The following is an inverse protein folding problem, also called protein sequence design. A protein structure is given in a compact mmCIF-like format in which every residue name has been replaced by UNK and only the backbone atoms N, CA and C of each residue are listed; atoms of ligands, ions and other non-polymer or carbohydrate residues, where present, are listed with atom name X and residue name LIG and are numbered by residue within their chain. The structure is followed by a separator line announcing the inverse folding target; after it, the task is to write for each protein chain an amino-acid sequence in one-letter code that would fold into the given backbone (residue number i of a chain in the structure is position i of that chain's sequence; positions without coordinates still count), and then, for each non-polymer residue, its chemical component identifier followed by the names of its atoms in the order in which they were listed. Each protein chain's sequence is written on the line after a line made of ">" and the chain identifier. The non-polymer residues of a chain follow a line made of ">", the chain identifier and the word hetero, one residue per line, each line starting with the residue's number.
data_IF_180505532802
#
_entry.id   IF_180505532802
#
_cell.length_a   1.000
_cell.length_b   1.000
_cell.length_c   1.000
_cell.angle_alpha   90.00
_cell.angle_beta   90.00
_cell.angle_gamma   90.00
#
_symmetry.space_group_name_H-M   'P 1'
#
loop_
_entity.id
_entity.type
_entity.pdbx_description
1 polymer ?
#
# COMPACT_ATOMS: atom_id res chain seq x y z
N UNK A 1 -3.69 -19.80 17.96
CA UNK A 1 -3.00 -18.56 17.55
C UNK A 1 -3.47 -18.43 16.17
N UNK A 2 -3.81 -17.23 16.09
CA UNK A 2 -4.35 -16.21 15.07
C UNK A 2 -3.57 -16.63 13.50
N UNK A 3 -4.09 -17.14 12.59
CA UNK A 3 -3.30 -17.70 10.97
C UNK A 3 -3.69 -16.03 10.18
N UNK A 4 -3.13 -16.23 8.62
CA UNK A 4 -3.49 -15.44 7.90
C UNK A 4 -4.51 -15.34 7.77
N UNK A 5 -5.51 -16.19 7.14
CA UNK A 5 -7.49 -16.29 6.94
C UNK A 5 -8.06 -15.68 8.24
N UNK A 6 -7.73 -15.46 9.66
CA UNK A 6 -8.20 -14.72 10.47
C UNK A 6 -8.23 -13.39 10.15
N UNK A 7 -7.33 -12.72 9.80
CA UNK A 7 -6.87 -11.47 9.54
C UNK A 7 -7.28 -10.61 8.41
N UNK A 8 -7.92 -12.04 7.16
CA UNK A 8 -8.53 -11.70 6.20
C UNK A 8 -9.79 -11.21 6.22
N UNK A 9 -10.18 -12.45 7.33
CA UNK A 9 -11.83 -11.58 8.05
C UNK A 9 -11.89 -10.70 8.58
N UNK A 10 -11.24 -10.44 9.42
CA UNK A 10 -11.06 -9.48 10.23
C UNK A 10 -11.24 -7.57 9.36
N UNK A 11 -10.59 -7.94 8.04
CA UNK A 11 -10.25 -6.31 7.18
C UNK A 11 -11.27 -6.38 7.06
N UNK A 12 -12.78 -6.67 6.82
CA UNK A 12 -13.47 -5.43 6.99
C UNK A 12 -13.84 -4.59 7.82
N UNK A 13 -13.86 -5.51 8.95
CA UNK A 13 -14.01 -4.52 10.28
C UNK A 13 -12.90 -3.57 10.32
N UNK A 14 -12.03 -3.92 10.41
CA UNK A 14 -10.91 -2.88 10.27
C UNK A 14 -10.71 -1.64 9.49
N UNK A 15 -11.51 -1.27 8.48
CA UNK A 15 -11.06 -0.57 7.54
C UNK A 15 -12.35 0.23 7.84
N UNK A 16 -13.87 -0.48 8.01
CA UNK A 16 -14.73 0.49 8.72
C UNK A 16 -14.18 1.50 9.78
N UNK A 17 -13.30 0.83 11.17
CA UNK A 17 -13.44 1.29 12.15
C UNK A 17 -12.19 2.50 12.03
N UNK A 18 -10.83 2.48 10.92
CA UNK A 18 -10.11 3.07 9.81
C UNK A 18 -11.48 4.57 9.07
N UNK A 19 -11.78 4.22 8.58
CA UNK A 19 -12.64 4.97 7.62
C UNK A 19 -13.76 5.79 8.98
N UNK A 20 -14.43 5.56 9.71
CA UNK A 20 -15.31 6.28 10.81
C UNK A 20 -14.35 6.97 11.16
N UNK A 21 -13.19 6.63 11.44
CA UNK A 21 -12.07 7.57 12.83
C UNK A 21 -11.50 8.66 12.04
N UNK A 22 -12.14 8.43 10.39
CA UNK A 22 -11.32 9.64 9.66
C UNK A 22 -12.22 10.66 9.46
N UNK A 23 -12.18 11.97 10.06
CA UNK A 23 -12.20 13.35 10.33
C UNK A 23 -11.62 14.32 9.15
N UNK A 24 -11.68 14.96 8.35
CA UNK A 24 -10.48 15.84 7.73
C UNK A 24 -10.77 17.10 8.60
N UNK A 25 -9.45 17.27 8.13
CA UNK A 25 -9.44 18.65 9.44
C UNK A 25 -8.48 19.77 8.14
N UNK A 26 -8.80 21.08 8.24
CA UNK A 26 -7.68 21.88 7.07
C UNK A 26 -6.80 22.20 8.06
N UNK A 27 -5.47 21.67 8.03
CA UNK A 27 -4.29 21.53 8.67
C UNK A 27 -3.03 22.55 7.43
N UNK A 28 -2.21 23.50 7.92
CA UNK A 28 -1.29 24.29 7.05
C UNK A 28 -0.38 23.64 7.03
N UNK A 29 0.44 22.23 7.35
CA UNK A 29 1.18 21.39 7.42
C UNK A 29 1.11 20.74 6.07
N UNK A 30 0.06 19.91 6.13
CA UNK A 30 -1.07 19.23 5.01
C UNK A 30 -1.32 20.24 3.54
N UNK A 31 -1.64 21.29 3.89
CA UNK A 31 -1.54 22.23 2.96
C UNK A 31 -0.52 22.36 2.23
N UNK A 32 0.79 22.52 2.89
CA UNK A 32 1.87 23.16 2.18
C UNK A 32 2.75 21.44 1.20
N UNK A 33 2.00 20.85 1.46
CA UNK A 33 2.81 19.52 0.94
C UNK A 33 2.79 19.71 -0.69
N UNK A 34 3.73 19.69 -1.74
CA UNK A 34 3.73 19.72 -2.99
C UNK A 34 4.49 18.49 -3.26
N UNK A 35 5.47 17.99 -2.25
CA UNK A 35 6.86 16.85 -3.36
C UNK A 35 6.68 15.84 -1.45
N UNK A 36 6.03 15.09 -1.77
CA UNK A 36 6.06 14.01 -0.91
C UNK A 36 7.04 13.01 -1.16
N UNK A 37 8.17 12.41 -0.17
CA UNK A 37 8.39 11.29 -0.26
C UNK A 37 8.34 10.36 0.99
N UNK A 38 8.29 9.45 0.20
CA UNK A 38 7.72 8.02 1.03
C UNK A 38 8.82 6.94 1.76
N UNK A 39 9.27 6.64 2.62
CA UNK A 39 10.02 5.66 2.93
C UNK A 39 9.73 4.46 3.25
N UNK A 40 9.37 3.67 2.78
CA UNK A 40 9.05 2.11 2.66
C UNK A 40 9.55 0.88 2.49
N UNK A 41 9.65 -0.55 2.70
CA UNK A 41 10.30 -1.56 2.40
C UNK A 41 8.97 -2.92 2.35
N UNK A 42 9.29 -3.51 1.83
CA UNK A 42 8.20 -5.16 1.53
C UNK A 42 6.70 -4.68 1.05
N UNK A 43 6.05 -4.94 1.91
CA UNK A 43 4.45 -4.90 1.70
C UNK A 43 4.52 -3.33 2.11
N UNK A 44 4.93 -2.66 2.58
CA UNK A 44 4.41 -1.22 3.17
C UNK A 44 4.73 -0.63 2.01
N UNK A 45 6.15 -1.01 1.14
CA UNK A 45 6.06 -0.06 -0.56
C UNK A 45 5.07 -0.49 -1.11
N UNK A 46 5.16 -1.72 -1.20
CA UNK A 46 3.92 -2.64 -2.22
C UNK A 46 2.33 -1.69 -2.24
N UNK A 47 2.13 -1.24 -0.82
CA UNK A 47 1.01 -0.31 -0.74
C UNK A 47 1.17 1.04 -0.91
N UNK A 48 2.44 1.62 -0.73
CA UNK A 48 2.56 2.96 -1.04
C UNK A 48 2.39 2.96 -2.31
N UNK A 49 2.87 1.80 -3.72
CA UNK A 49 2.52 1.73 -5.14
C UNK A 49 1.40 2.01 -5.39
N UNK A 50 0.09 1.38 -4.34
CA UNK A 50 -1.24 0.78 -4.99
C UNK A 50 -2.01 2.37 -4.54
N UNK A 51 -1.31 3.05 -3.60
CA UNK A 51 -1.95 4.09 -2.83
C UNK A 51 -1.20 5.43 -3.80
N UNK A 52 -0.20 5.92 -4.66
CA UNK A 52 0.29 6.73 -5.40
C UNK A 52 -0.17 7.31 -6.15
N UNK A 53 -1.03 6.97 -6.68
CA UNK A 53 -1.45 7.70 -8.02
C UNK A 53 -2.87 8.48 -7.61
N UNK A 54 -3.78 8.05 -6.78
CA UNK A 54 -4.85 8.07 -5.64
C UNK A 54 -4.33 9.66 -5.10
N UNK A 55 -2.97 9.11 -4.23
CA UNK A 55 -2.46 10.30 -3.46
C UNK A 55 -2.36 11.76 -4.31
N UNK A 56 -1.34 11.29 -5.40
CA UNK A 56 -1.44 12.88 -6.26
C UNK A 56 -2.55 12.88 -7.23
N UNK A 57 -3.88 12.67 -7.21
CA UNK A 57 -4.85 12.48 -7.85
C UNK A 57 -5.87 13.66 -6.97
N UNK A 58 -5.94 13.08 -5.79
CA UNK A 58 -6.69 13.71 -4.37
C UNK A 58 -6.17 15.17 -4.15
N UNK A 59 -4.67 14.94 -4.17
CA UNK A 59 -3.91 16.09 -3.32
C UNK A 59 -3.38 17.19 -4.21
N UNK A 60 -3.19 16.60 -5.78
CA UNK A 60 -2.07 17.73 -7.15
C UNK A 60 -0.82 17.46 -5.76
N UNK A 61 -0.14 16.62 -5.57
CA UNK A 61 1.20 16.45 -5.43
C UNK A 61 2.13 15.71 -5.94
N UNK A 62 3.26 15.92 -6.12
CA UNK A 62 4.07 14.64 -6.62
C UNK A 62 4.47 13.61 -5.22
N UNK A 63 4.45 12.36 -5.61
CA UNK A 63 5.18 11.01 -4.72
C UNK A 63 6.05 10.36 -4.89
N UNK A 64 7.05 10.20 -4.35
CA UNK A 64 8.40 9.95 -4.65
C UNK A 64 8.44 8.61 -3.56
N UNK A 65 8.14 7.50 -4.25
CA UNK A 65 9.15 6.22 -3.35
C UNK A 65 10.33 5.91 -3.41
N UNK A 66 10.69 5.37 -2.47
CA UNK A 66 12.42 4.96 -2.09
C UNK A 66 12.18 3.82 -0.80
N UNK A 67 13.30 2.93 -1.26
CA UNK A 67 13.72 1.63 -0.07
C UNK A 67 14.32 2.55 0.63
N UNK A 68 13.93 2.32 2.17
CA UNK A 68 14.95 3.25 2.81
C UNK A 68 16.10 2.94 3.07
N UNK A 69 17.21 1.41 2.71
CA UNK A 69 18.12 1.23 2.79
C UNK A 69 19.11 1.96 1.85
N UNK A 70 18.17 1.78 0.82
CA UNK A 70 18.87 2.73 -0.67
C UNK A 70 19.29 4.02 -0.70
N UNK A 71 17.85 4.54 -0.03
CA UNK A 71 17.72 6.27 0.47
C UNK A 71 18.75 6.52 1.48
N UNK A 72 19.37 5.24 2.60
CA UNK A 72 20.26 5.85 3.33
C UNK A 72 21.73 5.79 2.89
N UNK A 73 22.35 4.90 1.88
CA UNK A 73 22.84 5.14 0.79
C UNK A 73 24.00 5.53 0.11
N UNK A 74 22.61 5.72 -0.62
CA UNK A 74 22.58 6.14 -2.19
C UNK A 74 21.61 7.27 -2.53
N UNK A 75 20.46 7.31 -1.90
CA UNK A 75 19.65 8.39 -2.00
C UNK A 75 20.24 9.73 -1.30
N UNK A 76 19.33 10.66 -2.27
CA UNK A 76 19.72 12.13 -2.22
C UNK A 76 18.34 12.75 -2.20
N UNK A 77 18.40 13.58 -0.58
CA UNK A 77 17.20 14.34 -0.58
C UNK A 77 16.69 15.77 -1.44
N UNK A 78 16.16 15.78 -2.19
CA UNK A 78 15.81 16.92 -3.19
C UNK A 78 15.83 18.28 -2.26
N UNK A 79 15.31 19.91 -2.61
CA UNK A 79 15.41 20.51 -1.63
C UNK A 79 13.91 21.04 -1.32
N UNK A 80 13.13 20.08 -2.96
CA UNK A 80 12.04 20.34 -2.71
C UNK A 80 11.10 19.50 -1.82
N UNK A 81 11.73 18.47 -1.09
CA UNK A 81 11.34 17.70 -0.15
C UNK A 81 10.63 18.64 0.76
N UNK A 82 9.65 18.58 1.43
CA UNK A 82 9.09 19.54 2.77
C UNK A 82 8.75 18.42 3.60
N UNK A 83 8.73 17.48 3.48
CA UNK A 83 8.09 16.49 4.23
C UNK A 83 8.25 14.95 3.78
N UNK A 84 7.91 13.77 4.69
CA UNK A 84 8.61 13.00 4.51
C UNK A 84 7.49 11.81 5.07
N UNK A 85 6.94 10.67 4.15
CA UNK A 85 6.09 9.94 5.28
C UNK A 85 7.10 8.50 5.01
N UNK A 86 7.53 7.65 6.40
CA UNK A 86 7.83 6.72 6.96
C UNK A 86 7.23 5.80 7.31
N UNK A 87 6.24 4.77 5.96
CA UNK A 87 5.54 3.65 6.27
C UNK A 87 6.44 2.16 6.91
N UNK A 88 6.39 1.83 8.17
CA UNK A 88 6.49 0.51 8.61
C UNK A 88 5.47 -0.05 8.92
N UNK A 89 4.60 -0.84 8.68
CA UNK A 89 3.18 -1.76 9.54
C UNK A 89 3.89 -1.96 11.29
N UNK A 90 5.29 -2.54 11.54
CA UNK A 90 5.39 -3.05 12.48
C UNK A 90 6.21 -1.96 13.51
N UNK A 91 6.12 -0.64 12.83
CA UNK A 91 7.24 0.31 13.22
C UNK A 91 8.97 0.02 13.75
N UNK A 92 9.17 -1.46 13.56
CA UNK A 92 10.33 -2.00 13.51
C UNK A 92 11.48 -1.90 12.61
N UNK A 93 11.31 -1.41 11.25
CA UNK A 93 11.97 -1.67 10.32
C UNK A 93 13.65 -1.01 10.25
N UNK A 94 14.57 -1.36 10.71
CA UNK A 94 16.03 -0.33 10.87
C UNK A 94 16.36 0.24 10.11
N UNK A 95 16.43 0.14 8.35
CA UNK A 95 16.07 0.99 7.82
C UNK A 95 15.65 2.31 7.60
N UNK A 96 14.43 2.27 8.09
CA UNK A 96 13.35 3.06 8.09
C UNK A 96 13.49 3.81 9.39
N UNK A 97 13.53 3.03 10.29
CA UNK A 97 14.24 4.09 11.39
C UNK A 97 15.26 4.41 11.37
N UNK A 98 16.71 4.58 10.75
CA UNK A 98 18.04 5.20 10.56
C UNK A 98 17.29 6.47 9.74
N UNK A 99 16.53 6.27 8.70
CA UNK A 99 16.57 7.21 7.46
C UNK A 99 15.72 8.76 8.26
N UNK A 100 14.74 8.29 9.16
CA UNK A 100 13.60 9.24 9.63
C UNK A 100 14.88 9.80 10.68
N UNK A 101 16.24 8.96 11.36
CA UNK A 101 16.66 9.43 12.35
C UNK A 101 18.11 10.48 11.65
N UNK A 102 18.49 10.29 10.47
CA UNK A 102 19.07 11.05 9.39
C UNK A 102 18.75 12.02 8.77
N UNK A 103 17.32 12.26 8.53
CA UNK A 103 16.16 13.39 8.41
C UNK A 103 16.07 14.11 9.56
N UNK A 104 15.31 13.76 10.73
CA UNK A 104 15.45 14.32 12.02
C UNK A 104 16.24 15.92 12.22
N UNK A 105 17.31 15.58 11.57
CA UNK A 105 19.03 16.26 11.36
C UNK A 105 18.73 17.25 10.71
N UNK A 106 17.86 17.24 9.44
CA UNK A 106 18.01 18.32 8.48
C UNK A 106 16.60 19.26 8.91
N UNK A 107 15.93 19.25 9.73
CA UNK A 107 14.71 19.90 9.98
C UNK A 107 13.47 19.84 8.74
N UNK A 108 13.61 18.51 8.63
CA UNK A 108 12.81 18.01 7.83
C UNK A 108 11.45 16.86 8.34
N UNK A 109 10.36 17.57 7.64
CA UNK A 109 8.89 17.63 8.61
C UNK A 109 8.56 15.77 8.45
N UNK A 110 8.64 15.17 9.45
CA UNK A 110 8.68 13.26 9.07
C UNK A 110 7.30 12.90 9.85
N UNK A 111 6.66 11.90 9.35
CA UNK A 111 5.26 11.18 9.59
C UNK A 111 5.83 9.65 9.31
N UNK A 112 5.18 9.25 10.55
CA UNK A 112 5.30 7.36 10.74
C UNK A 112 4.13 7.11 10.50
N UNK A 113 3.76 6.39 9.76
CA UNK A 113 2.40 5.13 9.87
C UNK A 113 3.03 3.74 10.28
N UNK A 114 2.29 3.58 11.62
CA UNK A 114 2.51 2.06 11.65
C UNK A 114 1.76 1.70 12.57
N UNK A 115 1.44 0.44 12.86
CA UNK A 115 0.55 -0.60 14.04
C UNK A 115 0.49 -0.82 15.52
N UNK A 116 1.68 0.09 15.84
CA UNK A 116 2.37 0.10 17.14
C UNK A 116 2.81 1.48 17.33
N UNK A 117 1.74 2.32 18.27
CA UNK A 117 1.78 3.80 18.63
C UNK A 117 3.21 4.35 19.40
N UNK A 118 3.37 3.20 19.84
CA UNK A 118 4.35 2.71 20.64
C UNK A 118 5.77 2.67 20.01
N UNK A 119 5.79 2.18 18.80
CA UNK A 119 7.27 1.41 18.00
C UNK A 119 8.07 2.26 18.29
N UNK A 120 9.52 1.93 17.82
CA UNK A 120 10.79 2.40 17.59
C UNK A 120 10.58 3.73 16.55
N UNK A 121 9.79 3.65 15.55
CA UNK A 121 9.54 4.49 14.27
C UNK A 121 8.00 5.49 15.21
N UNK A 122 7.34 5.49 15.64
CA UNK A 122 6.12 6.28 16.18
C UNK A 122 7.50 7.21 17.32
N UNK A 123 8.09 6.81 17.60
CA UNK A 123 9.21 7.86 18.58
C UNK A 123 9.81 8.25 18.07
N UNK A 124 10.18 7.91 16.98
CA UNK A 124 10.86 9.36 16.17
C UNK A 124 10.79 9.77 15.34
N UNK A 125 9.33 10.38 15.05
CA UNK A 125 8.89 11.51 13.73
C UNK A 125 8.50 12.58 14.71
N UNK A 126 7.75 13.44 13.50
CA UNK A 126 7.57 14.85 14.41
C UNK A 126 5.97 14.72 14.57
N UNK A 127 5.04 13.36 13.14
CA UNK A 127 3.58 13.20 13.69
C UNK A 127 3.95 11.31 13.92
N UNK A 128 2.84 10.72 14.53
CA UNK A 128 2.92 9.60 14.41
C UNK A 128 1.50 9.02 14.06
N UNK A 129 1.05 8.00 13.25
CA UNK A 129 -0.24 8.08 12.45
C UNK A 129 -0.71 6.66 12.94
N UNK A 130 -1.57 6.07 13.89
CA UNK A 130 -1.56 4.65 13.83
C UNK A 130 -2.21 4.04 12.47
N UNK A 131 -1.91 2.82 12.11
CA UNK A 131 -2.16 2.22 11.28
C UNK A 131 -3.73 1.80 11.78
N UNK A 132 -4.30 1.55 12.46
CA UNK A 132 -5.37 0.53 13.05
C UNK A 132 -5.59 -0.10 13.23
N UNK A 133 -4.53 -1.10 12.81
CA UNK A 133 -5.03 -2.60 12.71
C UNK A 133 -4.43 -3.33 13.98
N UNK A 134 -3.80 -2.49 14.96
CA UNK A 134 -3.27 -3.59 15.66
C UNK A 134 -1.72 -4.32 15.54
N UNK A 135 -1.69 -5.07 16.16
CA UNK A 135 -0.43 -5.94 15.95
C UNK A 135 -0.79 -7.08 15.56
N UNK A 136 -0.25 -7.66 14.52
CA UNK A 136 -0.50 -8.90 13.53
C UNK A 136 0.83 -9.93 14.32
N UNK A 137 0.42 -10.77 14.34
CA UNK A 137 1.57 -11.95 15.23
C UNK A 137 1.39 -13.10 14.56
N UNK A 138 0.83 -13.22 13.06
CA UNK A 138 1.65 -14.42 11.98
C UNK A 138 2.78 -13.27 11.88
N UNK A 139 3.46 -14.29 10.44
CA UNK A 139 4.50 -13.57 10.21
C UNK A 139 4.73 -13.08 9.01
N UNK A 140 3.34 -12.79 8.20
CA UNK A 140 3.39 -12.27 6.86
C UNK A 140 2.48 -11.09 7.12
N UNK A 141 2.77 -9.79 6.82
CA UNK A 141 1.92 -9.35 6.37
C UNK A 141 0.21 -9.17 5.73
N UNK A 142 -0.89 -8.87 6.83
CA UNK A 142 -2.07 -9.37 5.60
C UNK A 142 -3.07 -7.97 5.80
N UNK A 143 -3.74 -7.57 6.77
CA UNK A 143 -5.04 -6.90 7.07
C UNK A 143 -3.79 -5.48 6.87
N UNK A 144 -2.70 -5.54 7.64
CA UNK A 144 -1.84 -4.35 7.42
C UNK A 144 -1.46 -3.62 6.15
N UNK A 145 -1.56 -4.76 4.95
CA UNK A 145 -1.21 -4.38 3.56
C UNK A 145 -2.76 -3.62 3.29
N UNK A 146 -4.07 -3.82 3.43
CA UNK A 146 -5.12 -3.25 2.60
C UNK A 146 -4.92 -2.16 3.81
N UNK A 147 -5.06 -1.87 5.13
CA UNK A 147 -5.26 -0.99 5.85
C UNK A 147 -4.58 0.12 5.27
N UNK A 148 -3.05 -0.15 5.49
CA UNK A 148 -1.83 1.05 4.96
C UNK A 148 -2.51 1.92 3.52
N UNK A 149 -3.11 0.86 2.49
CA UNK A 149 -3.58 1.15 1.47
C UNK A 149 -4.84 2.27 1.55
N UNK A 150 -5.65 1.63 2.52
CA UNK A 150 -6.77 3.00 3.00
C UNK A 150 -6.04 4.38 4.03
N UNK A 151 -5.29 4.05 4.59
CA UNK A 151 -4.65 5.46 5.23
C UNK A 151 -4.11 6.44 4.60
N UNK A 152 -3.17 5.80 3.18
CA UNK A 152 -2.26 6.82 2.30
C UNK A 152 -3.27 7.15 1.39
N UNK A 153 -4.62 6.62 1.20
CA UNK A 153 -5.85 7.85 0.50
C UNK A 153 -6.20 8.51 1.21
N UNK A 154 -7.17 8.11 2.37
CA UNK A 154 -6.99 9.48 3.44
C UNK A 154 -6.21 10.17 3.59
N UNK A 155 -5.24 9.77 3.43
CA UNK A 155 -3.43 11.29 3.65
C UNK A 155 -4.06 11.35 2.25
N UNK A 156 -4.06 11.45 1.21
CA UNK A 156 -3.93 12.08 0.25
C UNK A 156 -5.41 12.99 0.39
N UNK A 157 -6.74 11.89 0.73
CA UNK A 157 -7.69 13.13 1.05
C UNK A 157 -7.69 14.48 1.97
N UNK A 158 -7.16 14.30 2.76
CA UNK A 158 -6.61 14.61 4.05
C UNK A 158 -5.84 16.11 3.55
N UNK A 159 -4.71 15.73 2.57
CA UNK A 159 -4.08 16.92 1.88
C UNK A 159 -4.82 17.47 0.98
N UNK A 160 -5.46 16.89 0.08
CA UNK A 160 -6.50 17.81 -0.74
C UNK A 160 -7.40 18.66 -0.45
N UNK A 161 -8.17 18.25 0.88
CA UNK A 161 -8.49 19.19 1.61
C UNK A 161 -8.30 20.15 2.34
N UNK A 162 -7.23 20.04 2.96
CA UNK A 162 -6.38 21.22 3.41
C UNK A 162 -5.95 22.12 2.08
N UNK A 163 -5.17 22.00 0.77
CA UNK A 163 -5.38 22.68 0.28
C UNK A 163 -6.66 23.11 -0.47
N UNK A 164 -7.41 23.31 0.15
CA UNK A 164 -8.93 23.35 -0.94
C UNK A 164 -9.43 22.81 -1.96
N UNK A 165 -8.62 21.75 -2.35
CA UNK A 165 -8.92 20.91 -3.69
C UNK A 165 -10.17 20.39 -3.85
N UNK A 166 -10.29 19.79 -2.72
CA UNK A 166 -11.55 18.57 -2.20
C UNK A 166 -12.36 19.53 -1.64
N UNK A 167 -13.80 19.58 -1.86
CA UNK A 167 -14.82 20.27 -0.92
C UNK A 167 -15.28 18.93 0.07
N UNK A 168 -16.11 19.49 0.96
CA UNK A 168 -17.09 18.58 1.97
C UNK A 168 -17.55 17.66 1.48
N UNK A 169 -18.51 18.27 0.26
CA UNK A 169 -19.17 17.56 -0.73
C UNK A 169 -18.20 16.22 -1.74
N UNK A 170 -17.30 16.65 -2.00
CA UNK A 170 -16.56 15.65 -2.35
C UNK A 170 -15.84 14.65 -1.40
N UNK A 171 -14.82 15.09 -0.57
CA UNK A 171 -14.97 14.28 0.84
C UNK A 171 -15.86 13.37 1.33
N UNK A 172 -17.01 13.75 1.20
CA UNK A 172 -18.11 12.67 1.87
C UNK A 172 -18.78 11.78 0.16
N UNK A 173 -18.32 12.01 -0.43
CA UNK A 173 -18.85 11.47 -1.87
C UNK A 173 -17.43 10.26 -2.04
N UNK A 174 -16.57 10.59 -1.66
CA UNK A 174 -15.27 9.71 -1.17
C UNK A 174 -15.49 8.91 -0.44
N UNK A 175 -15.75 9.15 0.92
CA UNK A 175 -16.26 7.88 1.94
C UNK A 175 -17.46 7.34 1.70
N UNK A 176 -18.02 7.95 1.10
CA UNK A 176 -19.18 6.83 0.58
C UNK A 176 -18.71 5.65 -0.70
N UNK A 177 -17.97 6.07 -1.29
CA UNK A 177 -16.76 5.17 -2.11
C UNK A 177 -16.17 4.39 -1.60
N UNK A 178 -15.77 4.59 -0.82
CA UNK A 178 -14.72 3.69 0.42
C UNK A 178 -15.79 2.56 1.48
N UNK A 179 -16.52 3.23 1.96
CA UNK A 179 -17.69 2.23 2.79
C UNK A 179 -18.39 0.96 1.29
N UNK A 180 -18.73 1.76 0.51
CA UNK A 180 -19.44 0.52 -0.57
C UNK A 180 -18.14 -0.22 -0.92
N UNK A 181 -17.43 -0.29 -0.93
CA UNK A 181 -15.90 -1.08 -1.53
C UNK A 181 -15.61 -1.95 -0.35
N UNK A 182 -15.49 -1.73 1.36
CA UNK A 182 -15.14 -2.26 2.29
C UNK A 182 -16.44 -2.81 2.68
N UNK A 183 -17.61 -2.63 2.35
CA UNK A 183 -18.94 -3.51 1.99
C UNK A 183 -18.70 -4.98 1.46
N UNK A 184 -18.23 -4.79 0.43
CA UNK A 184 -17.84 -5.87 -0.97
C UNK A 184 -16.88 -6.47 -0.35
N UNK A 185 -16.32 -6.65 0.15
CA UNK A 185 -15.17 -7.61 1.26
C UNK A 185 -15.06 -8.62 1.34
N UNK A 186 -16.15 -9.17 2.06
CA UNK A 186 -16.71 -10.64 2.35
C UNK A 186 -16.78 -11.37 1.49
N UNK A 187 -18.05 -10.33 0.39
CA UNK A 187 -18.22 -11.08 -0.91
C UNK A 187 -17.10 -11.85 -1.88
N UNK A 188 -16.12 -10.83 -2.19
CA UNK A 188 -14.71 -11.06 -2.15
C UNK A 188 -14.10 -12.21 -2.05
N UNK A 189 -13.71 -12.37 -0.88
CA UNK A 189 -13.16 -13.36 0.15
C UNK A 189 -14.14 -14.65 -0.49
N UNK A 190 -15.18 -14.99 -0.48
CA UNK A 190 -15.91 -15.90 -0.50
C UNK A 190 -15.67 -16.36 -2.16
N UNK A 191 -15.92 -15.39 -2.83
CA UNK A 191 -15.32 -15.59 -4.13
C UNK A 191 -14.46 -16.29 -4.32
N UNK A 192 -13.28 -15.52 -3.87
CA UNK A 192 -12.02 -16.16 -4.27
C UNK A 192 -11.66 -17.58 -3.16
N UNK A 193 -11.77 -17.60 -2.68
CA UNK A 193 -12.09 -19.18 -2.08
C UNK A 193 -12.82 -20.39 -2.31
N UNK A 194 -14.10 -20.27 -3.22
CA UNK A 194 -14.67 -20.16 -4.47
C UNK A 194 -14.22 -20.96 -5.75
N UNK A 195 -13.19 -19.87 -6.16
CA UNK A 195 -12.30 -20.09 -7.67
C UNK A 195 -11.28 -20.65 -7.21
N UNK A 196 -10.42 -20.53 -6.06
CA UNK A 196 -9.02 -21.21 -5.92
C UNK A 196 -9.73 -22.80 -5.55
N UNK A 197 -10.42 -23.32 -4.64
CA UNK A 197 -11.51 -24.84 -4.65
C UNK A 197 -11.65 -25.40 -6.31
N UNK A 198 -12.08 -24.39 -7.02
CA UNK A 198 -12.22 -25.31 -8.63
C UNK A 198 -11.46 -25.38 -8.96
N UNK A 199 -10.16 -24.52 -8.73
CA UNK A 199 -9.06 -24.80 -9.58
C UNK A 199 -8.18 -24.95 -8.76
N UNK A 200 -8.21 -25.76 -7.68
CA UNK A 200 -7.08 -26.30 -6.91
C UNK A 200 -5.70 -26.94 -8.09
N UNK A 201 -6.36 -28.43 -8.69
CA UNK A 201 -5.94 -28.83 -9.50
C UNK A 201 -4.68 -28.48 -10.28
N UNK A 202 -5.08 -27.18 -10.69
CA UNK A 202 -4.10 -26.33 -11.64
C UNK A 202 -2.84 -25.57 -10.82
N UNK A 203 -3.52 -25.23 -9.75
CA UNK A 203 -2.42 -24.48 -8.59
C UNK A 203 -1.65 -24.94 -8.00
N UNK A 204 -2.00 -26.54 -8.21
CA UNK A 204 -1.10 -27.86 -7.47
C UNK A 204 -0.39 -28.18 -8.41
N UNK A 205 -0.51 -27.82 -9.68
CA UNK A 205 0.21 -28.71 -10.86
C UNK A 205 1.68 -27.22 -10.95
N UNK A 206 0.75 -26.12 -10.45
CA UNK A 206 1.98 -24.68 -11.11
C UNK A 206 2.96 -24.64 -10.56
N UNK A 207 4.37 -24.38 -11.29
CA UNK A 207 5.48 -24.52 -10.51
C UNK A 207 6.13 -22.64 -10.61
N UNK A 208 5.67 -21.96 -11.08
CA UNK A 208 5.67 -20.50 -10.93
C UNK A 208 4.42 -19.91 -11.20
N UNK A 209 4.41 -18.65 -10.65
CA UNK A 209 3.12 -17.95 -10.33
C UNK A 209 3.34 -16.17 -10.32
N UNK A 210 2.71 -15.94 -11.85
CA UNK A 210 3.01 -14.47 -11.75
C UNK A 210 1.69 -13.34 -12.02
N UNK A 211 1.75 -12.48 -11.21
CA UNK A 211 0.52 -10.97 -11.78
C UNK A 211 1.08 -10.32 -12.38
N UNK A 212 0.48 -9.87 -12.93
CA UNK A 212 0.73 -8.74 -14.07
C UNK A 212 -0.75 -7.42 -13.56
N UNK A 213 0.05 -6.49 -13.01
CA UNK A 213 -0.56 -5.26 -13.04
C UNK A 213 -0.33 -3.63 -13.54
N UNK A 214 -1.44 -3.17 -13.83
CA UNK A 214 -0.68 -1.28 -14.10
C UNK A 214 -1.18 -0.29 -13.12
N UNK A 215 -0.94 0.44 -13.24
CA UNK A 215 -1.52 1.78 -12.52
C UNK A 215 -1.27 1.34 -11.11
N UNK A 216 -2.45 1.20 -10.22
CA UNK A 216 -2.79 0.85 -8.73
C UNK A 216 -2.19 -0.46 -9.04
N UNK A 217 -2.69 -1.58 -9.72
CA UNK A 217 -2.71 -2.96 -9.46
C UNK A 217 -1.33 -3.00 -9.36
N UNK A 218 -0.13 -2.33 -9.92
CA UNK A 218 1.15 -2.74 -10.25
C UNK A 218 1.61 -3.40 -8.25
N UNK A 219 1.15 -2.17 -8.09
CA UNK A 219 1.52 -2.01 -6.24
C UNK A 219 1.06 -3.90 -5.89
N UNK A 220 -0.56 -4.11 -6.34
CA UNK A 220 -1.61 -5.25 -5.89
C UNK A 220 -0.86 -6.00 -6.37
N UNK A 221 -0.07 -6.66 -8.13
CA UNK A 221 1.20 -7.18 -8.39
C UNK A 221 2.34 -7.68 -7.68
N UNK A 222 2.86 -6.63 -7.25
CA UNK A 222 3.98 -6.51 -6.14
C UNK A 222 3.62 -6.90 -4.82
N UNK A 223 2.43 -6.99 -4.43
CA UNK A 223 2.39 -7.73 -3.43
C UNK A 223 1.84 -9.10 -3.29
N UNK A 224 1.33 -9.56 -4.51
CA UNK A 224 1.04 -10.54 -4.81
C UNK A 224 2.45 -11.37 -4.93
N UNK A 225 3.72 -10.89 -5.87
CA UNK A 225 4.48 -11.82 -5.38
C UNK A 225 4.94 -11.94 -4.20
N UNK A 226 5.10 -11.13 -2.81
CA UNK A 226 5.18 -10.99 -1.78
C UNK A 226 4.67 -12.01 -1.19
N UNK A 227 3.31 -12.12 -0.90
CA UNK A 227 2.55 -13.03 -0.45
C UNK A 227 2.69 -14.41 -0.67
N UNK A 228 2.97 -14.35 -1.94
CA UNK A 228 2.84 -16.09 -2.76
C UNK A 228 4.16 -16.62 -2.27
N UNK A 229 5.07 -15.98 -2.89
CA UNK A 229 6.70 -16.31 -2.18
C UNK A 229 6.80 -16.73 -0.42
N UNK A 230 6.30 -15.59 -0.03
CA UNK A 230 6.16 -16.25 1.95
C UNK A 230 5.29 -17.60 2.27
N UNK A 231 4.04 -17.80 2.07
CA UNK A 231 3.17 -18.13 2.22
C UNK A 231 3.24 -19.80 1.40
N UNK A 232 3.41 -19.37 0.08
CA UNK A 232 3.66 -20.60 -1.08
C UNK A 232 4.74 -21.46 -1.09
N UNK A 233 6.06 -20.60 -0.96
CA UNK A 233 7.21 -21.04 -1.20
C UNK A 233 7.55 -21.44 -2.96
N UNK A 234 6.87 -20.81 -3.65
CA UNK A 234 7.15 -20.81 -5.19
C UNK A 234 7.56 -20.08 -5.84
N UNK A 235 8.48 -19.51 -7.08
CA UNK A 235 8.85 -18.55 -7.60
C UNK A 235 7.53 -17.72 -8.23
N UNK A 236 7.72 -16.83 -7.40
CA UNK A 236 6.35 -15.75 -7.96
C UNK A 236 6.93 -14.49 -8.64
N UNK A 237 6.19 -13.63 -8.84
CA UNK A 237 6.67 -12.30 -9.43
C UNK A 237 5.27 -11.58 -9.89
N UNK A 238 5.37 -10.44 -9.59
CA UNK A 238 4.79 -9.46 -10.03
C UNK A 238 5.32 -8.20 -10.79
N UNK A 239 4.71 -8.05 -12.14
CA UNK A 239 5.10 -7.18 -12.87
C UNK A 239 4.13 -6.14 -13.07
N UNK A 240 4.33 -5.01 -13.28
CA UNK A 240 3.67 -3.75 -14.21
C UNK A 240 3.73 -4.25 -15.71
N UNK A 241 2.94 -3.70 -16.77
CA UNK A 241 2.25 -4.65 -17.98
C UNK A 241 3.08 -4.38 -18.88
N UNK A 242 3.60 -3.32 -19.27
CA UNK A 242 4.59 -2.98 -20.14
C UNK A 242 5.83 -3.65 -19.82
N UNK A 243 6.51 -3.38 -18.44
CA UNK A 243 7.53 -4.51 -18.15
C UNK A 243 7.63 -5.95 -18.19
N UNK A 244 5.92 -6.41 -18.02
CA UNK A 244 6.23 -7.43 -18.36
C UNK A 244 6.25 -7.75 -19.99
N UNK A 245 5.56 -7.17 -20.91
CA UNK A 245 5.87 -7.42 -22.35
C UNK A 245 7.02 -6.90 -23.11
N UNK A 246 7.94 -6.43 -22.07
CA UNK A 246 9.49 -6.03 -21.96
C UNK A 246 10.25 -7.72 -22.12
N UNK A 247 10.08 -8.43 -22.07
CA UNK A 247 10.66 -9.97 -22.07
C UNK A 247 10.08 -11.11 -21.00
N UNK A 248 9.65 -10.65 -19.96
CA UNK A 248 9.34 -11.59 -18.78
C UNK A 248 8.13 -12.60 -19.43
N UNK A 249 7.42 -11.80 -20.46
CA UNK A 249 6.38 -13.15 -21.10
C UNK A 249 7.02 -14.38 -21.97
N UNK A 250 8.31 -13.79 -22.40
CA UNK A 250 8.92 -15.14 -23.34
C UNK A 250 9.50 -16.06 -22.49
N UNK A 251 9.43 -16.48 -21.14
CA UNK A 251 9.69 -17.51 -20.20
C UNK A 251 8.11 -18.04 -20.24
N UNK A 252 7.12 -17.50 -20.15
CA UNK A 252 5.77 -18.11 -20.08
C UNK A 252 5.64 -19.23 -20.74
N UNK A 253 5.05 -20.99 -20.06
CA UNK A 253 5.07 -22.23 -20.14
C UNK A 253 3.69 -22.71 -19.63
N UNK A 254 3.45 -23.85 -19.81
CA UNK A 254 2.31 -24.51 -19.77
C UNK A 254 1.91 -24.78 -18.15
N UNK A 255 3.20 -25.10 -17.45
CA UNK A 255 3.67 -24.76 -15.97
C UNK A 255 3.17 -23.52 -15.20
N UNK A 256 3.45 -22.48 -15.68
CA UNK A 256 2.71 -21.33 -14.93
C UNK A 256 1.52 -20.64 -15.23
N UNK A 257 1.38 -20.05 -14.27
CA UNK A 257 -0.12 -19.56 -13.63
C UNK A 257 0.06 -18.39 -13.62
N UNK A 258 -0.32 -17.70 -14.89
CA UNK A 258 -1.19 -16.15 -14.62
C UNK A 258 -1.97 -15.51 -14.32
N UNK A 259 -1.84 -14.40 -13.56
CA UNK A 259 -3.34 -13.44 -13.12
C UNK A 259 -3.02 -11.87 -13.30
N UNK A 260 -3.65 -11.78 -14.59
CA UNK A 260 -4.24 -10.47 -14.97
C UNK A 260 -4.81 -9.46 -14.08
N UNK A 261 -4.27 -8.66 -13.19
CA UNK A 261 -5.07 -7.69 -12.39
C UNK A 261 -5.34 -6.31 -13.00
N UNK A 262 -6.82 -6.76 -13.71
CA UNK A 262 -7.68 -5.28 -14.27
C UNK A 262 -8.63 -4.23 -13.43
N UNK A 263 -8.43 -3.07 -14.18
CA UNK A 263 -9.45 -2.50 -13.35
C UNK A 263 -9.93 -1.68 -14.67
N UNK A 264 -11.47 -1.13 -14.28
CA UNK A 264 -11.80 0.25 -15.61
C UNK A 264 -10.50 0.90 -15.54
N UNK A 265 -10.29 1.15 -16.56
CA UNK A 265 -9.23 2.39 -17.30
C UNK A 265 -9.66 2.79 -18.74
N UNK A 266 -8.89 3.79 -19.09
CA UNK A 266 -9.01 4.63 -20.52
C UNK A 266 -7.85 3.28 -21.42
N UNK A 267 -7.24 2.47 -20.73
CA UNK A 267 -6.17 2.03 -21.40
C UNK A 267 -6.48 0.20 -21.09
N UNK A 268 -8.05 -0.10 -20.75
CA UNK A 268 -7.97 -1.52 -20.30
C UNK A 268 -7.93 -2.34 -21.80
N UNK A 269 -8.49 -2.00 -23.08
CA UNK A 269 -8.35 -2.81 -23.88
C UNK A 269 -6.67 -2.49 -24.40
N UNK A 270 -5.44 -2.62 -23.37
CA UNK A 270 -3.96 -2.85 -23.26
C UNK A 270 -3.58 -3.98 -22.96
N UNK A 271 -4.49 -4.61 -22.27
CA UNK A 271 -3.92 -6.00 -20.46
C UNK A 271 -4.53 -6.38 -21.53
#
# INVERSE_FOLDING_TARGET
>A
MATMMDYIQEEQATLVEILQGFVPKKEEKRAAIENLLILATGSSANACLAAKYAMEKLAQITVTIEEPYHFNHYGHLSKEIETVLAVSQSGKSASTIDAVAQLSKQDIYTIGLSSDPESPLAQKVNESIDLGTGIETVGFVTKGYVATVLQLYLMGVSIGYSKGILSDDQVSMIKNQLEEMIEAIPQVIAKTIDFFEKNASIFKLANRFVAVGYGPNWGTAKEFETKFTETIRVPSQGFELEAYMHGPYLETNHEHVLFFIEAPSPNQSRA
#
